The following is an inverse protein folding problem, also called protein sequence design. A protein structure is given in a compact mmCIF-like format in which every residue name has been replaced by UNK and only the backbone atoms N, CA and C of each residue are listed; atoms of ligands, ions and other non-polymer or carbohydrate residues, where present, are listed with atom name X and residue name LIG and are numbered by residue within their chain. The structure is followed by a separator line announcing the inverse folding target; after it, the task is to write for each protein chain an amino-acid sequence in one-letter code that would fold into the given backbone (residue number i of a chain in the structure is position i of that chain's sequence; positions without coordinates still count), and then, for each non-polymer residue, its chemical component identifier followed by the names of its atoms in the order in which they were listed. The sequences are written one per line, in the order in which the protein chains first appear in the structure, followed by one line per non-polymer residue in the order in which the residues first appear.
data_IF_928897881417
#
_entry.id   IF_928897881417
#
_cell.length_a   1.000
_cell.length_b   1.000
_cell.length_c   1.000
_cell.angle_alpha   90.00
_cell.angle_beta   90.00
_cell.angle_gamma   90.00
#
_symmetry.space_group_name_H-M   'P 1'
#
loop_
_entity.id
_entity.type
_entity.pdbx_description
1 polymer ?
#
# COMPACT_ATOMS: atom_id res chain seq x y z
N UNK A 1 23.57 -6.22 -26.31
CA UNK A 1 22.80 -7.04 -25.56
C UNK A 1 21.01 -6.81 -25.76
N UNK A 2 20.22 -7.84 -25.55
CA UNK A 2 19.19 -7.60 -25.68
C UNK A 2 18.63 -7.75 -24.29
N UNK A 3 18.52 -7.41 -23.22
CA UNK A 3 17.96 -7.98 -21.78
C UNK A 3 16.65 -8.09 -21.91
N UNK A 4 16.40 -9.55 -21.92
CA UNK A 4 15.01 -10.28 -22.60
C UNK A 4 14.11 -10.21 -20.65
N UNK A 5 14.03 -9.31 -20.48
CA UNK A 5 12.76 -9.24 -19.54
C UNK A 5 11.30 -9.93 -19.34
N UNK A 6 11.27 -10.84 -20.85
CA UNK A 6 10.35 -11.37 -20.70
C UNK A 6 9.29 -12.50 -20.11
N UNK A 7 10.54 -13.12 -19.79
CA UNK A 7 10.59 -14.02 -18.71
C UNK A 7 10.09 -13.70 -17.02
N UNK A 8 10.22 -12.44 -16.98
CA UNK A 8 10.19 -12.04 -15.39
C UNK A 8 8.41 -11.26 -15.27
N UNK A 9 8.11 -10.87 -16.73
CA UNK A 9 6.85 -10.09 -17.73
C UNK A 9 5.91 -11.11 -17.47
N UNK A 10 5.89 -12.28 -18.07
CA UNK A 10 5.21 -13.03 -18.45
C UNK A 10 5.36 -14.38 -17.46
N UNK A 11 5.85 -14.85 -15.99
CA UNK A 11 6.69 -16.22 -15.85
C UNK A 11 5.82 -17.12 -15.66
N UNK A 12 6.41 -18.49 -16.04
CA UNK A 12 6.20 -19.59 -16.01
C UNK A 12 5.85 -19.81 -14.63
N UNK A 13 4.72 -20.83 -14.05
CA UNK A 13 4.89 -21.35 -12.60
C UNK A 13 5.64 -21.62 -11.57
N UNK A 14 6.78 -22.09 -12.30
CA UNK A 14 7.32 -22.51 -11.18
C UNK A 14 8.70 -21.02 -11.04
N UNK A 15 8.42 -19.93 -12.07
CA UNK A 15 9.44 -18.50 -11.39
C UNK A 15 8.56 -18.29 -10.91
N UNK A 16 7.38 -18.02 -11.04
CA UNK A 16 6.02 -17.40 -9.66
C UNK A 16 6.39 -18.20 -8.23
N UNK A 17 6.47 -19.33 -8.42
CA UNK A 17 6.31 -20.65 -7.15
C UNK A 17 8.01 -20.19 -6.44
N UNK A 18 8.90 -19.58 -7.13
CA UNK A 18 10.09 -20.04 -6.63
C UNK A 18 10.29 -18.07 -6.07
N UNK A 19 9.74 -17.23 -6.50
CA UNK A 19 9.89 -15.84 -6.08
C UNK A 19 9.06 -15.47 -4.97
N UNK A 20 7.65 -16.55 -5.01
CA UNK A 20 7.20 -16.44 -3.53
C UNK A 20 8.35 -17.41 -2.38
N UNK A 21 8.70 -18.53 -2.57
CA UNK A 21 9.36 -19.31 -1.63
C UNK A 21 11.21 -18.57 -1.23
N UNK A 22 11.90 -17.83 -2.45
CA UNK A 22 12.60 -16.73 -1.94
C UNK A 22 12.30 -15.55 -1.06
N UNK A 23 10.95 -14.50 -1.62
CA UNK A 23 10.32 -13.69 -0.10
C UNK A 23 10.33 -14.45 0.83
N UNK A 24 9.70 -15.58 1.18
CA UNK A 24 9.74 -16.60 2.53
C UNK A 24 10.96 -16.60 3.32
N UNK A 25 11.96 -17.09 2.01
CA UNK A 25 13.62 -17.35 2.71
C UNK A 25 13.77 -16.06 3.30
N UNK A 26 13.98 -14.93 2.84
CA UNK A 26 14.32 -13.63 2.98
C UNK A 26 13.58 -12.99 4.10
N UNK A 27 12.28 -13.37 4.22
CA UNK A 27 11.46 -12.41 5.17
C UNK A 27 11.66 -13.57 6.32
N UNK A 28 12.29 -14.80 6.55
CA UNK A 28 12.16 -15.65 7.92
C UNK A 28 13.94 -15.34 8.07
N UNK A 29 14.51 -15.28 6.77
CA UNK A 29 16.27 -14.95 7.53
C UNK A 29 15.99 -13.77 8.30
N UNK A 30 15.66 -12.65 7.88
CA UNK A 30 15.14 -11.08 8.40
C UNK A 30 15.21 -11.14 10.17
N UNK A 31 14.21 -12.40 10.52
CA UNK A 31 14.05 -12.36 11.86
C UNK A 31 14.79 -12.46 12.99
N UNK A 32 15.70 -13.39 12.16
CA UNK A 32 17.05 -14.05 12.99
C UNK A 32 18.28 -12.89 12.95
N UNK A 33 18.18 -11.85 11.58
CA UNK A 33 19.29 -10.79 11.80
C UNK A 33 19.33 -9.96 12.43
N UNK A 34 17.98 -9.73 12.11
CA UNK A 34 17.10 -8.08 12.75
C UNK A 34 15.88 -8.20 13.26
N UNK A 35 16.69 -7.79 14.79
CA UNK A 35 15.65 -8.01 16.07
C UNK A 35 14.78 -6.43 16.61
N UNK A 36 15.04 -5.75 15.72
CA UNK A 36 14.34 -4.09 16.02
C UNK A 36 12.90 -3.84 15.33
N UNK A 37 11.77 -4.78 15.64
CA UNK A 37 10.47 -4.41 15.30
C UNK A 37 10.13 -3.23 15.80
N UNK A 38 9.68 -2.48 14.48
CA UNK A 38 8.94 -1.30 14.47
C UNK A 38 7.71 -1.57 15.05
N UNK A 39 7.15 -0.60 16.27
CA UNK A 39 5.63 -1.75 16.30
C UNK A 39 5.04 -0.19 15.99
N UNK A 40 3.90 -0.80 15.83
CA UNK A 40 2.81 0.35 15.42
C UNK A 40 2.84 2.14 16.47
N UNK A 41 2.64 2.96 15.96
CA UNK A 41 2.66 4.25 16.76
C UNK A 41 1.67 4.63 17.20
N UNK A 42 1.75 4.64 18.62
CA UNK A 42 0.22 4.87 18.85
C UNK A 42 -0.36 4.02 19.62
N UNK A 43 -1.72 4.42 20.22
CA UNK A 43 -2.20 3.33 21.25
C UNK A 43 -3.12 1.79 20.48
N UNK A 44 -3.30 1.88 19.33
CA UNK A 44 -3.45 1.12 18.72
C UNK A 44 -2.32 0.16 18.18
N UNK A 45 -1.43 0.80 18.25
CA UNK A 45 0.22 0.09 18.27
C UNK A 45 0.74 -0.60 19.48
N UNK A 46 0.37 0.33 20.27
CA UNK A 46 0.72 -0.39 22.10
C UNK A 46 -0.45 -1.68 22.53
N UNK A 47 -1.69 -1.58 22.29
CA UNK A 47 -2.49 -2.91 22.10
C UNK A 47 -2.50 -3.71 21.51
N UNK A 48 -1.93 -3.52 20.31
CA UNK A 48 -1.34 -4.84 19.52
C UNK A 48 -0.23 -5.43 20.20
N UNK A 49 1.00 -4.55 19.87
CA UNK A 49 2.24 -4.81 20.83
C UNK A 49 1.53 -5.87 22.44
N UNK A 50 0.60 -5.67 22.74
CA UNK A 50 -0.06 -6.26 23.77
C UNK A 50 -0.52 -7.66 23.56
N UNK A 51 -0.86 -7.42 22.69
CA UNK A 51 -1.84 -9.36 22.31
C UNK A 51 -1.07 -9.95 21.68
N UNK A 52 0.41 -9.26 20.59
CA UNK A 52 0.73 -10.22 19.73
C UNK A 52 2.47 -9.12 19.69
N UNK A 53 3.42 -8.91 20.50
CA UNK A 53 4.34 -8.28 20.35
C UNK A 53 5.35 -8.36 18.73
N UNK A 54 5.30 -7.36 18.05
CA UNK A 54 6.01 -7.14 16.79
C UNK A 54 7.33 -8.19 16.63
N UNK A 55 8.48 -8.47 17.73
CA UNK A 55 9.06 -8.86 17.86
C UNK A 55 8.70 -10.65 18.15
N UNK A 56 7.57 -11.11 18.21
CA UNK A 56 7.72 -12.28 17.84
C UNK A 56 7.61 -13.22 16.56
N UNK A 57 8.32 -13.98 16.61
CA UNK A 57 8.17 -15.32 15.01
C UNK A 57 6.64 -15.24 14.57
N UNK A 58 5.35 -15.15 15.44
CA UNK A 58 4.53 -14.96 14.90
C UNK A 58 3.58 -14.23 14.69
N UNK A 59 4.56 -12.82 14.72
CA UNK A 59 3.82 -11.10 14.45
C UNK A 59 4.49 -11.38 12.63
N UNK A 60 5.76 -11.88 12.76
CA UNK A 60 6.80 -12.11 11.57
C UNK A 60 5.71 -13.22 10.49
N UNK A 61 5.56 -14.31 10.86
CA UNK A 61 4.47 -14.99 9.99
C UNK A 61 3.49 -14.75 9.85
N UNK A 62 2.14 -14.00 10.41
CA UNK A 62 1.68 -13.15 10.00
C UNK A 62 1.63 -11.46 9.36
N UNK A 63 2.30 -10.95 9.54
CA UNK A 63 2.42 -10.04 8.50
C UNK A 63 3.32 -10.39 7.39
N UNK A 64 3.78 -11.36 6.96
CA UNK A 64 4.12 -12.12 5.89
C UNK A 64 2.84 -12.56 5.03
N UNK A 65 2.10 -13.39 5.95
CA UNK A 65 0.90 -14.17 5.48
C UNK A 65 -0.11 -13.05 4.45
N UNK A 66 0.04 -11.64 5.32
CA UNK A 66 -1.03 -10.53 5.00
C UNK A 66 -0.05 -10.09 3.84
N UNK A 67 0.93 -9.85 3.93
CA UNK A 67 1.77 -9.67 2.47
C UNK A 67 1.76 -10.36 0.88
N UNK A 68 1.52 -11.72 1.65
CA UNK A 68 1.11 -12.72 0.63
C UNK A 68 -0.44 -12.06 -0.15
N UNK A 69 -1.42 -12.70 0.63
CA UNK A 69 -2.39 -11.61 0.51
C UNK A 69 -2.61 -10.60 -0.50
N UNK A 70 -2.38 -9.14 0.38
CA UNK A 70 -2.00 -8.46 -0.18
C UNK A 70 -1.38 -8.46 -1.72
N UNK A 71 -0.31 -9.15 -2.40
CA UNK A 71 0.16 -9.93 -3.35
C UNK A 71 -0.84 -10.20 -4.26
N UNK A 72 -1.47 -11.48 -3.94
CA UNK A 72 -2.47 -11.94 -4.25
C UNK A 72 -3.54 -11.09 -4.82
N UNK A 73 -4.26 -10.21 -4.03
CA UNK A 73 -5.18 -9.51 -4.62
C UNK A 73 -4.45 -8.11 -5.68
N UNK A 74 -3.75 -8.22 -5.20
CA UNK A 74 -2.64 -6.86 -6.37
C UNK A 74 -2.72 -8.08 -7.71
N UNK A 75 -2.54 -9.42 -8.03
CA UNK A 75 -2.48 -9.83 -9.21
C UNK A 75 -3.95 -10.24 -9.82
N UNK A 76 -4.86 -10.33 -8.95
CA UNK A 76 -6.51 -10.84 -8.99
C UNK A 76 -6.95 -9.41 -9.17
N UNK A 77 -6.46 -8.24 -9.11
CA UNK A 77 -7.14 -6.84 -9.66
C UNK A 77 -6.72 -6.56 -10.76
N UNK A 78 -5.26 -6.75 -11.42
CA UNK A 78 -4.80 -6.78 -12.75
C UNK A 78 -5.14 -7.57 -13.38
N UNK A 79 -5.43 -9.18 -13.30
CA UNK A 79 -6.20 -9.97 -13.87
C UNK A 79 -8.10 -9.65 -14.07
N UNK A 80 -8.57 -8.94 -13.12
CA UNK A 80 -9.99 -8.38 -13.33
C UNK A 80 -9.95 -7.33 -13.93
N UNK A 81 -9.78 -6.42 -14.10
CA UNK A 81 -9.49 -5.15 -14.43
C UNK A 81 -8.40 -4.47 -15.40
N UNK A 82 -8.03 -5.22 -16.14
CA UNK A 82 -6.73 -5.06 -16.46
C UNK A 82 -6.20 -4.01 -17.19
N UNK A 83 -6.18 -3.09 -15.97
CA UNK A 83 -5.13 -2.09 -16.15
C UNK A 83 -3.66 -1.96 -16.63
N UNK A 84 -3.29 -3.17 -16.64
CA UNK A 84 -2.00 -3.33 -17.62
C UNK A 84 -2.38 -4.18 -18.67
N UNK A 85 -2.85 -3.82 -19.63
CA UNK A 85 -3.00 -4.69 -20.60
C UNK A 85 -2.48 -5.63 -21.39
N UNK A 86 -1.36 -5.64 -20.71
CA UNK A 86 -0.69 -7.36 -20.88
C UNK A 86 -0.75 -8.03 -19.70
N UNK A 87 -1.01 -9.23 -19.79
CA UNK A 87 -1.01 -10.33 -18.74
C UNK A 87 0.32 -10.08 -18.20
N UNK A 88 0.47 -10.03 -16.63
CA UNK A 88 1.97 -9.08 -16.44
C UNK A 88 1.73 -10.09 -14.82
N UNK A 89 2.95 -10.67 -14.26
CA UNK A 89 3.56 -10.63 -13.02
C UNK A 89 4.13 -9.61 -11.95
N UNK A 90 4.22 -8.41 -13.39
CA UNK A 90 5.07 -7.24 -12.94
C UNK A 90 4.63 -6.30 -11.86
N UNK A 91 3.52 -6.46 -11.21
CA UNK A 91 3.04 -5.39 -9.74
C UNK A 91 3.34 -6.49 -8.83
N UNK A 92 3.08 -7.49 -8.76
CA UNK A 92 3.25 -8.80 -7.62
C UNK A 92 4.58 -8.86 -7.64
N UNK A 93 5.58 -8.57 -8.62
CA UNK A 93 7.06 -8.84 -8.49
C UNK A 93 7.37 -7.73 -7.18
N UNK A 94 7.18 -6.40 -8.33
CA UNK A 94 8.11 -5.28 -7.60
C UNK A 94 7.23 -5.12 -6.30
N UNK A 95 5.83 -5.27 -5.81
CA UNK A 95 5.50 -5.46 -4.78
C UNK A 95 6.11 -6.18 -3.33
N UNK A 96 6.64 -7.43 -4.03
CA UNK A 96 6.92 -8.45 -2.97
C UNK A 96 8.61 -7.99 -2.70
N UNK A 97 9.24 -7.20 -3.79
CA UNK A 97 10.63 -6.83 -3.83
C UNK A 97 10.71 -5.90 -2.86
N UNK A 98 9.96 -4.69 -2.87
CA UNK A 98 10.35 -3.85 -1.96
C UNK A 98 9.25 -4.07 -0.77
N UNK A 99 8.39 -4.87 -0.38
CA UNK A 99 7.78 -5.23 1.10
C UNK A 99 8.88 -6.53 2.02
N UNK A 100 9.81 -7.14 1.09
CA UNK A 100 11.01 -7.89 1.49
C UNK A 100 12.47 -7.04 1.91
N UNK A 101 12.61 -5.84 1.03
CA UNK A 101 13.59 -5.03 1.08
C UNK A 101 13.53 -3.94 2.48
N UNK A 102 11.89 -3.88 2.40
CA UNK A 102 11.61 -2.98 3.52
C UNK A 102 11.57 -3.48 5.12
N UNK A 103 12.81 -3.94 5.24
CA UNK A 103 12.67 -4.57 7.24
C UNK A 103 11.79 -3.95 8.42
N UNK A 104 11.17 -2.32 7.96
CA UNK A 104 10.75 -1.91 9.13
C UNK A 104 9.35 -2.27 9.04
N UNK A 105 8.98 -3.14 7.93
CA UNK A 105 7.33 -3.65 7.46
C UNK A 105 7.50 -4.94 8.64
N UNK A 106 8.47 -5.57 8.55
CA UNK A 106 8.53 -7.21 9.23
C UNK A 106 8.10 -6.75 10.77
N UNK A 107 7.17 -7.70 11.00
CA UNK A 107 6.61 -7.99 12.09
C UNK A 107 5.32 -6.95 12.38
N UNK A 108 5.60 -5.54 11.86
CA UNK A 108 4.33 -4.98 11.91
C UNK A 108 3.07 -4.76 10.69
N UNK A 109 2.36 -6.38 11.92
CA UNK A 109 0.78 -6.87 11.27
C UNK A 109 -0.15 -5.86 10.79
N UNK A 110 -0.28 -4.98 11.79
CA UNK A 110 -1.88 -4.28 11.98
C UNK A 110 -0.71 -3.11 10.32
N UNK A 111 0.02 -2.57 10.44
CA UNK A 111 0.29 -2.16 8.84
C UNK A 111 -0.09 -2.55 7.42
N UNK A 112 0.76 -3.62 7.66
CA UNK A 112 -0.05 -4.35 6.59
C UNK A 112 -1.44 -5.04 6.25
N UNK A 113 -2.44 -4.89 7.47
CA UNK A 113 -3.75 -5.53 7.31
C UNK A 113 -4.07 -4.36 7.22
N UNK A 114 -3.79 -2.86 7.20
CA UNK A 114 -4.43 -1.11 6.72
C UNK A 114 -4.27 -1.96 5.22
N UNK A 115 -3.06 -1.83 4.93
CA UNK A 115 -2.65 -1.71 3.36
C UNK A 115 -3.88 -2.56 2.78
N UNK A 116 -3.89 -4.21 3.51
CA UNK A 116 -4.38 -4.92 2.56
C UNK A 116 -6.34 -4.53 2.24
N UNK A 117 -6.68 -4.07 3.77
CA UNK A 117 -7.96 -3.12 3.44
C UNK A 117 -8.34 -1.84 2.75
N UNK A 118 -7.03 -1.43 2.41
CA UNK A 118 -7.05 -0.14 1.65
C UNK A 118 -6.76 -0.28 0.09
N UNK A 119 -6.11 -1.81 -0.15
CA UNK A 119 -5.98 -2.40 -1.48
C UNK A 119 -7.83 -2.54 -1.85
N UNK A 120 -8.35 -3.22 -0.80
CA UNK A 120 -9.57 -3.78 -0.90
C UNK A 120 -10.85 -2.38 -1.42
N UNK A 121 -10.56 -1.74 -0.80
CA UNK A 121 -10.88 -0.47 -0.97
C UNK A 121 -11.36 0.08 -2.33
N UNK A 122 -9.46 0.18 -3.04
CA UNK A 122 -9.49 0.27 -4.19
C UNK A 122 -10.27 -0.76 -5.09
N UNK A 123 -10.40 -2.21 -4.66
CA UNK A 123 -10.40 -3.37 -5.58
C UNK A 123 -12.25 -2.94 -5.69
N UNK A 124 -12.81 -2.84 -5.05
CA UNK A 124 -14.53 -2.52 -4.80
C UNK A 124 -14.70 -1.16 -5.50
N UNK A 125 -13.90 -0.15 -5.51
CA UNK A 125 -14.19 0.87 -5.91
C UNK A 125 -13.80 1.01 -7.66
N UNK A 126 -12.72 0.43 -7.73
CA UNK A 126 -12.58 -0.04 -9.46
C UNK A 126 -13.79 -0.52 -10.28
N UNK A 127 -14.30 -1.32 -9.15
CA UNK A 127 -15.32 -1.93 -9.83
C UNK A 127 -16.88 -0.86 -10.32
N UNK A 128 -16.80 -0.50 -9.46
CA UNK A 128 -18.27 0.71 -10.00
C UNK A 128 -17.75 1.75 -11.27
N UNK A 129 -17.09 1.37 -12.40
CA UNK A 129 -16.95 2.09 -13.07
C UNK A 129 -18.46 2.09 -14.18
N UNK A 130 -18.61 2.90 -14.53
CA UNK A 130 -19.93 3.09 -15.07
C UNK A 130 -21.12 2.90 -14.86
N UNK A 131 -21.17 2.03 -13.50
CA UNK A 131 -22.28 1.28 -12.95
C UNK A 131 -23.05 2.66 -12.38
N UNK A 132 -24.21 2.67 -12.94
CA UNK A 132 -25.25 3.80 -12.48
C UNK A 132 -25.73 3.37 -10.60
N UNK A 133 -25.94 2.08 -10.67
CA UNK A 133 -26.42 1.84 -9.56
C UNK A 133 -25.36 1.23 -8.46
N UNK A 134 -24.05 1.96 -8.49
CA UNK A 134 -23.01 1.55 -7.86
C UNK A 134 -23.21 1.94 -6.49
N UNK A 135 -24.46 2.14 -5.79
CA UNK A 135 -24.56 2.80 -3.99
C UNK A 135 -23.90 1.70 -3.35
N UNK A 136 -24.02 0.18 -3.73
CA UNK A 136 -23.65 -0.94 -2.17
C UNK A 136 -22.41 -1.00 -2.32
N UNK A 137 -21.36 -0.94 -3.63
CA UNK A 137 -20.12 -1.39 -3.97
C UNK A 137 -19.34 0.15 -2.95
N UNK A 138 -20.30 1.29 -2.94
CA UNK A 138 -19.59 2.12 -2.89
C UNK A 138 -19.56 2.50 -1.25
N UNK A 139 -20.83 1.91 -0.62
CA UNK A 139 -21.33 1.86 0.74
C UNK A 139 -20.25 0.57 1.36
N UNK A 140 -20.06 -0.52 0.70
CA UNK A 140 -18.90 -1.36 1.11
C UNK A 140 -17.59 -1.40 1.05
N UNK A 141 -17.44 -0.07 -0.11
CA UNK A 141 -15.92 0.07 -0.42
C UNK A 141 -15.49 1.21 1.42
N UNK A 142 -16.24 2.11 1.28
CA UNK A 142 -16.38 3.32 2.50
C UNK A 142 -16.68 2.85 3.84
N UNK A 143 -17.13 1.36 3.99
CA UNK A 143 -17.02 0.88 5.11
C UNK A 143 -15.66 0.02 5.69
N UNK A 144 -15.30 -0.39 4.98
CA UNK A 144 -13.72 -0.98 4.78
C UNK A 144 -13.01 -0.18 4.94
N UNK A 145 -13.03 1.18 4.17
CA UNK A 145 -12.41 2.28 4.34
C UNK A 145 -12.63 2.76 5.80
N UNK A 146 -13.46 2.74 6.70
CA UNK A 146 -13.90 3.17 7.60
C UNK A 146 -13.06 2.02 9.03
N UNK A 147 -13.18 0.79 8.53
CA UNK A 147 -12.45 -0.51 9.04
C UNK A 147 -11.02 -0.37 9.50
N UNK A 148 -10.54 0.00 8.24
CA UNK A 148 -8.74 0.51 7.97
C UNK A 148 -8.16 1.72 8.94
N UNK A 149 -9.53 2.85 9.08
CA UNK A 149 -9.42 3.71 10.14
C UNK A 149 -9.00 3.72 11.42
N UNK A 150 -9.64 2.38 11.85
CA UNK A 150 -8.53 2.09 13.36
C UNK A 150 -8.20 1.59 13.05
N UNK A 151 -7.20 0.95 12.48
CA UNK A 151 -5.82 0.67 12.33
C UNK A 151 -4.95 1.61 12.07
N UNK A 152 -5.11 2.61 11.12
CA UNK A 152 -4.56 3.45 10.12
C UNK A 152 -5.73 4.62 10.55
N UNK A 153 -5.41 5.73 11.39
CA UNK A 153 -6.84 6.90 11.88
C UNK A 153 -6.51 7.90 10.47
N UNK A 154 -5.16 7.99 10.36
CA UNK A 154 -4.72 8.60 8.74
C UNK A 154 -5.69 8.65 7.61
N UNK A 155 -6.28 7.20 7.23
CA UNK A 155 -6.70 6.89 6.18
C UNK A 155 -8.27 7.74 5.85
N UNK A 156 -8.56 7.86 7.21
CA UNK A 156 -9.91 8.85 7.08
C UNK A 156 -9.77 10.09 6.10
N UNK A 157 -8.69 10.77 5.79
CA UNK A 157 -8.60 11.54 4.85
C UNK A 157 -8.85 11.50 3.39
N UNK A 158 -8.52 9.71 3.19
CA UNK A 158 -8.43 9.54 1.88
C UNK A 158 -10.07 9.78 1.30
N UNK A 159 -10.70 9.59 2.18
CA UNK A 159 -12.25 9.50 1.84
C UNK A 159 -12.67 10.96 0.70
N UNK A 160 -12.02 11.76 0.90
CA UNK A 160 -12.09 12.97 0.37
C UNK A 160 -11.43 12.52 -1.40
N UNK A 161 -10.54 12.38 -1.67
CA UNK A 161 -9.79 11.36 -2.61
C UNK A 161 -10.54 10.53 -3.45
N UNK A 162 -11.36 9.84 -2.29
CA UNK A 162 -12.55 8.92 -3.26
C UNK A 162 -13.15 9.10 -3.40
N UNK A 163 -14.23 10.00 -3.38
CA UNK A 163 -15.15 10.52 -3.13
C UNK A 163 -14.35 11.42 -5.07
N UNK A 164 -13.76 12.45 -5.32
CA UNK A 164 -13.00 12.89 -6.25
C UNK A 164 -12.31 11.68 -7.27
N UNK A 165 -12.30 10.36 -6.72
CA UNK A 165 -12.33 9.17 -7.56
C UNK A 165 -13.80 8.90 -8.62
N UNK A 166 -14.81 8.92 -7.29
CA UNK A 166 -15.86 8.87 -8.56
C UNK A 166 -16.46 9.41 -9.42
N UNK A 167 -15.95 10.55 -9.69
CA UNK A 167 -15.91 11.02 -10.85
C UNK A 167 -14.93 10.87 -11.83
N UNK A 168 -14.16 10.94 -11.97
CA UNK A 168 -13.16 9.93 -12.74
C UNK A 168 -13.71 8.29 -12.93
N UNK A 169 -14.49 7.72 -12.32
CA UNK A 169 -14.97 6.59 -12.44
C UNK A 169 -16.53 6.47 -13.22
N UNK A 170 -16.82 7.70 -13.39
CA UNK A 170 -18.61 8.43 -13.88
C UNK A 170 -19.46 7.42 -13.11
N UNK A 171 -19.43 7.43 -12.23
CA UNK A 171 -20.11 6.78 -10.89
C UNK A 171 -20.35 8.08 -9.75
N UNK A 172 -20.18 9.04 -9.91
CA UNK A 172 -20.76 10.11 -9.06
C UNK A 172 -22.27 10.26 -9.26
N UNK A 173 -22.94 10.22 -8.08
CA UNK A 173 -24.26 10.25 -8.15
C UNK A 173 -24.41 11.08 -6.64
N UNK A 174 -25.17 11.72 -6.44
CA UNK A 174 -26.00 11.64 -5.15
C UNK A 174 -26.24 10.82 -3.83
N UNK A 175 -26.49 9.90 -4.51
CA UNK A 175 -27.06 8.27 -3.99
C UNK A 175 -25.90 7.52 -3.55
N UNK A 176 -25.11 7.64 -4.77
CA UNK A 176 -23.41 7.44 -4.17
C UNK A 176 -22.77 7.57 -3.24
N UNK A 177 -22.83 9.15 -3.11
CA UNK A 177 -22.47 10.06 -1.64
C UNK A 177 -22.64 9.56 -1.13
N UNK A 178 -24.10 9.30 -0.17
CA UNK A 178 -25.16 9.68 0.68
C UNK A 178 -24.57 7.62 0.99
N UNK A 179 -24.42 7.24 0.15
CA UNK A 179 -23.69 5.34 0.70
C UNK A 179 -22.69 5.34 0.60
N UNK A 180 -21.56 6.46 0.62
CA UNK A 180 -20.44 6.62 0.60
C UNK A 180 -20.15 7.16 1.80
N UNK A 181 -20.79 8.07 2.35
CA UNK A 181 -20.76 8.85 3.78
C UNK A 181 -21.27 7.72 5.01
N UNK A 182 -22.43 7.10 4.50
CA UNK A 182 -23.13 6.39 5.83
C UNK A 182 -21.87 4.89 5.42
N UNK A 183 -21.79 4.83 4.74
CA UNK A 183 -20.75 3.25 4.93
C UNK A 183 -19.27 3.66 5.85
N UNK A 184 -18.56 4.96 5.24
CA UNK A 184 -17.41 5.37 6.30
C UNK A 184 -17.91 5.38 7.60
N UNK A 185 -19.53 5.99 8.33
CA UNK A 185 -19.69 6.20 9.56
C UNK A 185 -20.02 4.79 10.28
N UNK A 186 -20.84 3.89 9.84
CA UNK A 186 -21.19 2.20 10.71
C UNK A 186 -20.45 2.48 10.92
N UNK A 187 -18.80 2.11 10.65
CA UNK A 187 -17.95 1.12 11.57
C UNK A 187 -17.91 1.87 12.87
N UNK A 188 -17.52 3.46 12.76
CA UNK A 188 -17.55 4.25 13.55
C UNK A 188 -18.74 4.46 14.97
N UNK A 189 -19.96 4.41 14.46
CA UNK A 189 -21.07 3.81 15.23
C UNK A 189 -21.02 2.76 16.26
N UNK A 190 -20.66 1.59 15.72
CA UNK A 190 -20.77 0.09 16.12
C UNK A 190 -19.40 0.13 16.77
N UNK A 191 -17.96 0.63 16.53
CA UNK A 191 -17.45 1.16 17.76
C UNK A 191 -18.12 1.92 18.77
N UNK A 192 -18.52 3.03 18.57
CA UNK A 192 -18.62 4.00 19.80
C UNK A 192 -19.92 3.07 20.99
N UNK A 193 -21.20 2.73 20.15
CA UNK A 193 -21.69 2.04 20.69
C UNK A 193 -21.49 0.71 21.66
N UNK A 194 -20.56 -0.07 20.96
CA UNK A 194 -19.73 -0.97 22.33
C UNK A 194 -19.06 -0.79 23.14
N UNK A 195 -18.28 0.28 23.07
CA UNK A 195 -17.71 1.21 23.90
C UNK A 195 -18.54 1.81 25.12
N UNK A 196 -19.44 2.27 24.64
CA UNK A 196 -20.68 2.91 25.50
C UNK A 196 -21.37 1.83 26.43
N UNK A 197 -21.66 0.56 25.73
CA UNK A 197 -22.61 -0.20 26.64
C UNK A 197 -21.56 -1.17 27.29
N UNK A 198 -20.24 -1.06 26.93
CA UNK A 198 -19.49 -1.87 27.61
C UNK A 198 -18.74 -1.34 29.16
N UNK A 199 -18.47 0.08 29.16
CA UNK A 199 -17.48 0.90 29.72
C UNK A 199 -18.29 2.08 30.25
N UNK A 200 -19.63 2.09 30.03
CA UNK A 200 -20.33 3.89 30.48
C UNK A 200 -19.79 4.89 30.32
N UNK A 201 -18.52 5.24 29.85
CA UNK A 201 -18.22 6.26 29.72
C UNK A 201 -17.40 6.20 28.41
N UNK A 202 -17.99 7.69 27.91
CA UNK A 202 -18.23 8.42 26.67
C UNK A 202 -16.78 9.22 26.69
N UNK A 203 -15.45 9.24 27.70
CA UNK A 203 -13.96 9.88 27.36
C UNK A 203 -13.33 9.99 25.93
N UNK A 204 -13.45 8.40 26.01
CA UNK A 204 -12.81 8.32 24.83
C UNK A 204 -13.48 9.06 23.59
N UNK A 205 -14.51 9.58 23.31
CA UNK A 205 -14.60 10.70 22.37
C UNK A 205 -14.13 12.23 21.50
N UNK A 206 -13.71 12.67 22.96
CA UNK A 206 -12.87 13.66 23.03
C UNK A 206 -11.44 13.71 23.01
N UNK A 207 -10.62 12.27 23.04
CA UNK A 207 -9.37 11.93 22.58
C UNK A 207 -9.74 11.89 21.32
N UNK A 208 -10.04 11.61 20.12
CA UNK A 208 -9.81 11.17 18.78
C UNK A 208 -9.82 12.02 18.25
N UNK A 209 -9.65 13.49 18.01
CA UNK A 209 -9.31 14.68 17.27
C UNK A 209 -7.96 15.21 17.40
N UNK A 210 -6.79 14.68 19.13
CA UNK A 210 -5.87 14.77 18.67
C UNK A 210 -5.24 14.15 18.12
N UNK A 211 -5.29 12.81 17.52
CA UNK A 211 -4.80 12.51 15.99
C UNK A 211 -5.04 13.30 14.64
N UNK A 212 -5.50 13.93 14.24
CA UNK A 212 -5.87 15.03 12.99
C UNK A 212 -5.13 15.89 13.06
N UNK A 213 -4.55 16.35 14.15
CA UNK A 213 -3.86 17.72 14.39
C UNK A 213 -2.11 17.82 14.59
N UNK A 214 -1.72 16.44 14.62
CA UNK A 214 0.02 16.63 14.87
C UNK A 214 0.40 16.29 13.46
N UNK A 215 0.84 17.55 13.17
CA UNK A 215 1.88 17.50 11.52
C UNK A 215 3.04 17.80 12.03
N UNK A 216 4.52 16.70 11.51
CA UNK A 216 5.38 16.39 11.87
C UNK A 216 6.41 16.51 10.16
N UNK A 217 6.45 17.42 9.99
CA UNK A 217 7.48 17.88 8.95
C UNK A 217 8.83 17.01 9.11
N UNK A 218 9.44 16.15 7.81
CA UNK A 218 10.95 15.65 7.78
C UNK A 218 11.47 15.46 8.83
N UNK A 219 12.02 14.49 9.93
CA UNK A 219 12.97 14.35 10.63
C UNK A 219 14.45 13.75 9.96
N UNK A 220 15.38 14.56 10.16
CA UNK A 220 16.76 14.92 9.72
C UNK A 220 18.09 13.83 10.23
N UNK A 221 17.01 12.79 11.15
CA UNK A 221 17.42 11.98 11.95
C UNK A 221 18.38 10.50 10.79
N UNK A 222 17.63 10.37 9.68
CA UNK A 222 18.06 9.47 8.77
C UNK A 222 18.22 9.49 7.66
N UNK A 223 19.47 10.18 6.89
CA UNK A 223 19.90 10.71 5.72
C UNK A 223 19.91 9.63 5.15
N UNK A 224 20.40 8.14 5.14
CA UNK A 224 20.16 7.14 3.81
C UNK A 224 18.85 6.81 4.03
N UNK A 225 17.75 6.92 4.70
CA UNK A 225 16.48 6.79 4.27
C UNK A 225 16.02 7.52 3.38
N UNK A 226 16.35 8.97 3.44
CA UNK A 226 15.55 9.71 3.22
C UNK A 226 16.43 9.76 1.41
N UNK A 227 17.72 9.64 1.33
CA UNK A 227 18.04 9.45 0.14
C UNK A 227 17.42 8.63 -0.95
N UNK A 228 17.34 7.23 -0.18
CA UNK A 228 16.64 5.86 -0.69
C UNK A 228 15.49 6.12 -0.93
N UNK A 229 14.47 6.38 -0.61
CA UNK A 229 13.06 7.18 -0.94
C UNK A 229 12.93 8.13 -1.91
N UNK A 230 14.19 9.44 -1.58
CA UNK A 230 14.28 10.36 -3.00
C UNK A 230 14.57 9.82 -4.71
N UNK A 231 15.22 8.49 -4.50
CA UNK A 231 15.75 7.74 -5.65
C UNK A 231 14.33 6.82 -5.93
N UNK A 232 13.97 6.34 -5.17
CA UNK A 232 12.46 5.96 -5.65
C UNK A 232 11.40 6.56 -6.01
N UNK A 233 11.08 7.51 -5.21
CA UNK A 233 10.31 9.07 -5.99
C UNK A 233 10.71 9.22 -7.47
N UNK A 234 12.35 9.32 -7.88
CA UNK A 234 12.60 9.69 -8.88
C UNK A 234 12.30 8.57 -9.92
N UNK A 235 12.07 7.40 -9.60
CA UNK A 235 11.41 6.14 -10.42
C UNK A 235 10.09 6.62 -10.43
N UNK A 236 8.77 6.91 -9.50
CA UNK A 236 7.87 7.42 -9.65
C UNK A 236 7.64 8.19 -10.62
N UNK A 237 8.03 9.15 -10.60
CA UNK A 237 7.76 10.40 -10.99
C UNK A 237 7.91 9.90 -12.68
N UNK A 238 9.26 9.57 -12.96
CA UNK A 238 10.02 8.96 -14.68
C UNK A 238 8.57 8.20 -15.01
N UNK A 239 8.32 6.88 -14.29
CA UNK A 239 7.02 6.20 -14.36
C UNK A 239 5.58 6.72 -14.99
N UNK A 240 5.26 7.37 -14.33
CA UNK A 240 4.20 8.56 -14.29
C UNK A 240 3.84 9.46 -15.44
N UNK A 241 5.59 10.14 -15.97
CA UNK A 241 5.14 10.52 -16.89
C UNK A 241 5.18 9.73 -18.39
N UNK A 242 6.16 8.53 -18.42
CA UNK A 242 6.19 7.59 -19.66
C UNK A 242 4.15 7.03 -19.31
N UNK A 243 3.26 7.15 -18.42
CA UNK A 243 2.13 6.27 -18.39
C UNK A 243 1.27 7.69 -18.79
N UNK A 244 1.54 8.38 -18.49
CA UNK A 244 0.80 9.93 -18.93
C UNK A 244 1.25 9.94 -20.69
N UNK A 245 2.63 10.20 -21.24
CA UNK A 245 2.85 9.63 -22.47
C UNK A 245 1.86 9.10 -23.58
N UNK A 246 1.67 7.74 -22.95
CA UNK A 246 1.12 6.49 -23.37
C UNK A 246 -0.43 6.11 -23.39
N UNK A 247 -0.70 7.07 -22.65
CA UNK A 247 -2.59 7.50 -21.48
C UNK A 247 -3.24 7.24 -23.29
N UNK A 248 -3.02 7.86 -24.15
CA UNK A 248 -3.64 8.41 -25.44
C UNK A 248 -3.55 6.58 -26.58
N UNK A 249 -2.86 5.70 -25.92
CA UNK A 249 -2.91 3.93 -26.61
C UNK A 249 -4.06 3.60 -25.66
N UNK A 250 -4.47 3.83 -24.23
CA UNK A 250 -5.50 3.06 -23.43
C UNK A 250 -6.55 3.50 -23.64
N UNK A 251 -7.68 2.53 -23.30
CA UNK A 251 -8.95 2.58 -23.72
C UNK A 251 -9.65 3.21 -22.44
N UNK A 252 -10.62 4.49 -22.47
CA UNK A 252 -10.79 5.37 -21.98
C UNK A 252 -11.48 4.66 -20.54
N UNK A 253 -11.66 3.27 -20.11
CA UNK A 253 -12.19 2.81 -19.02
C UNK A 253 -10.85 2.75 -18.38
N UNK A 254 -9.44 2.15 -19.22
CA UNK A 254 -8.24 2.19 -18.14
C UNK A 254 -7.48 2.94 -17.84
N UNK A 255 -7.66 4.29 -18.28
CA UNK A 255 -6.98 5.55 -18.58
C UNK A 255 -7.85 6.10 -17.13
N UNK A 256 -9.08 5.86 -17.14
CA UNK A 256 -9.82 6.52 -15.62
C UNK A 256 -9.62 5.52 -14.35
N UNK A 257 -9.62 4.24 -14.21
CA UNK A 257 -9.16 3.83 -13.35
C UNK A 257 -7.63 3.60 -12.68
N UNK A 258 -7.01 3.79 -14.09
CA UNK A 258 -5.88 4.73 -13.49
C UNK A 258 -5.49 5.79 -13.18
N UNK A 259 -6.05 6.88 -13.39
CA UNK A 259 -5.87 8.02 -12.72
C UNK A 259 -6.98 7.99 -11.42
N UNK A 260 -7.63 7.43 -11.11
CA UNK A 260 -8.10 6.80 -9.77
C UNK A 260 -6.98 6.65 -8.63
N UNK A 261 -6.36 5.52 -9.39
CA UNK A 261 -5.04 4.79 -8.29
C UNK A 261 -3.98 5.91 -8.69
N UNK A 262 -3.70 6.76 -9.34
CA UNK A 262 -3.08 7.72 -9.20
C UNK A 262 -3.22 8.71 -8.23
N UNK A 263 -4.55 8.64 -7.87
CA UNK A 263 -5.04 9.92 -7.57
C UNK A 263 -5.28 9.12 -5.80
N UNK A 264 -5.38 8.20 -5.39
CA UNK A 264 -5.54 7.44 -4.04
C UNK A 264 -4.10 7.29 -3.74
N UNK A 265 -2.95 6.68 -4.94
CA UNK A 265 -1.57 6.65 -4.21
C UNK A 265 -0.80 7.91 -4.51
N UNK A 266 -1.12 8.90 -4.54
CA UNK A 266 -1.07 10.74 -4.44
C UNK A 266 -1.09 11.20 -2.78
N UNK A 267 -2.43 10.68 -2.70
CA UNK A 267 -3.07 10.96 -1.14
C UNK A 267 -2.21 10.21 -0.25
N UNK A 268 -1.92 8.92 -0.53
CA UNK A 268 -1.06 7.80 0.87
C UNK A 268 0.59 8.18 0.88
N UNK A 269 0.92 9.28 -0.35
CA UNK A 269 2.04 9.90 -0.03
C UNK A 269 2.06 11.22 0.18
N UNK A 270 0.83 11.98 0.14
CA UNK A 270 1.01 13.47 0.89
C UNK A 270 0.62 13.11 2.42
N UNK A 271 -0.15 11.94 3.08
CA UNK A 271 -0.37 11.18 4.39
C UNK A 271 1.28 11.07 4.80
N UNK A 272 2.07 10.27 4.21
CA UNK A 272 3.48 10.07 4.66
C UNK A 272 4.48 10.90 4.65
N UNK A 273 4.37 12.11 3.62
CA UNK A 273 4.93 13.37 3.94
C UNK A 273 4.64 14.23 5.18
N UNK A 274 3.04 14.60 5.28
CA UNK A 274 2.84 15.83 6.19
C UNK A 274 2.65 14.85 7.80
N UNK A 275 2.96 13.32 7.59
CA UNK A 275 3.02 13.06 9.34
C UNK A 275 4.24 12.05 9.31
N UNK A 276 5.25 12.40 8.72
CA UNK A 276 6.51 11.70 9.13
C UNK A 276 6.88 10.53 10.24
N UNK A 277 6.77 11.39 11.55
CA UNK A 277 5.95 10.37 12.25
C UNK A 277 5.71 9.15 12.69
N UNK A 278 4.68 8.90 11.43
CA UNK A 278 3.89 7.02 11.76
C UNK A 278 4.46 6.63 10.41
N UNK A 279 5.25 7.02 9.55
CA UNK A 279 5.81 7.04 7.83
C UNK A 279 5.67 5.19 8.20
N UNK A 280 6.48 4.54 9.00
CA UNK A 280 6.32 3.07 8.67
C UNK A 280 5.18 2.68 8.72
N UNK A 281 4.26 3.04 9.10
CA UNK A 281 2.70 2.61 8.69
C UNK A 281 2.14 2.04 7.48
N UNK A 282 2.52 3.80 6.48
CA UNK A 282 2.29 3.94 5.36
C UNK A 282 3.19 3.24 3.97
N UNK A 283 4.37 2.35 4.47
CA UNK A 283 5.02 2.03 3.81
C UNK A 283 4.46 0.66 2.76
N UNK A 284 3.49 0.03 3.80
CA UNK A 284 3.22 -0.98 2.89
C UNK A 284 2.10 -0.82 1.66
N UNK A 285 0.98 0.58 1.99
CA UNK A 285 0.50 0.79 1.18
C UNK A 285 0.80 1.20 0.16
N UNK A 286 2.26 2.26 0.13
CA UNK A 286 2.94 2.97 -0.74
C UNK A 286 4.11 1.49 -1.43
N UNK A 287 4.41 0.47 -0.97
CA UNK A 287 4.89 -0.39 -2.02
C UNK A 287 3.75 -0.85 -3.16
N UNK A 288 2.44 -0.46 -2.66
CA UNK A 288 1.55 -1.11 -3.43
C UNK A 288 1.14 -0.38 -4.37
N UNK A 289 0.62 1.10 -4.42
CA UNK A 289 0.63 2.07 -5.45
C UNK A 289 2.23 2.48 -6.25
N UNK A 290 3.27 2.22 -5.65
CA UNK A 290 4.49 2.03 -6.32
C UNK A 290 4.34 0.81 -7.36
N UNK A 291 4.31 -0.38 -6.97
CA UNK A 291 4.08 -1.15 -7.99
C UNK A 291 3.43 -1.29 -8.75
N UNK A 292 1.86 -0.68 -8.74
CA UNK A 292 1.26 -0.60 -9.82
C UNK A 292 1.64 0.48 -11.21
N UNK A 293 2.40 1.52 -10.23
CA UNK A 293 2.75 2.39 -11.40
C UNK A 293 4.23 2.13 -12.26
N UNK A 294 4.58 1.74 -11.07
CA UNK A 294 6.00 1.47 -12.14
C UNK A 294 5.81 0.13 -12.55
N UNK A 295 5.33 -1.12 -12.37
CA UNK A 295 5.06 -2.21 -13.40
C UNK A 295 4.87 -1.93 -14.41
N UNK A 296 3.63 -1.05 -14.61
CA UNK A 296 2.79 -0.33 -15.81
C UNK A 296 3.55 0.10 -17.21
N UNK A 297 5.11 1.00 -16.30
CA UNK A 297 5.76 1.44 -17.21
C UNK A 297 6.93 0.57 -17.83
N UNK A 298 7.49 -0.26 -17.00
CA UNK A 298 8.27 -1.62 -17.70
C UNK A 298 7.53 -2.70 -18.34
N UNK A 299 6.44 -2.70 -18.04
CA UNK A 299 6.15 -3.80 -18.91
C UNK A 299 5.46 -3.07 -20.19
N UNK A 300 4.62 -1.76 -20.64
CA UNK A 300 4.39 -1.61 -21.69
C UNK A 300 5.38 -1.09 -22.61
N UNK A 301 6.56 -0.06 -21.84
CA UNK A 301 7.48 0.48 -22.93
C UNK A 301 8.54 -0.57 -22.58
N UNK A 302 9.08 -1.49 -23.57
CA UNK A 302 10.32 -2.17 -23.89
C UNK A 302 11.84 -1.41 -24.34
N UNK A 303 12.18 -0.70 -23.45
CA UNK A 303 13.50 -0.09 -24.46
C UNK A 303 14.65 -0.82 -22.94
N UNK A 304 15.96 -0.58 -24.09
CA UNK A 304 17.11 -0.75 -22.54
C UNK A 304 16.88 0.03 -21.50
N UNK A 305 16.50 1.39 -21.83
CA UNK A 305 16.50 2.61 -20.49
C UNK A 305 15.55 2.11 -19.32
N UNK A 306 14.53 1.40 -20.02
CA UNK A 306 13.29 0.61 -18.60
C UNK A 306 14.40 0.07 -17.98
N UNK A 307 14.61 -1.23 -19.04
CA UNK A 307 15.84 -2.39 -18.41
C UNK A 307 16.64 -2.22 -17.42
N UNK A 308 17.70 -1.14 -18.02
CA UNK A 308 18.28 -0.38 -16.87
C UNK A 308 17.44 -0.01 -15.68
N UNK A 309 16.96 0.84 -15.82
CA UNK A 309 16.01 1.45 -14.48
C UNK A 309 15.70 0.35 -13.70
N UNK A 310 14.74 -0.64 -14.32
CA UNK A 310 14.33 -2.18 -13.59
C UNK A 310 15.50 -2.30 -12.91
N UNK A 311 17.03 -3.00 -13.33
CA UNK A 311 17.78 -3.59 -12.95
C UNK A 311 18.50 -2.56 -11.29
N UNK A 312 18.36 -1.44 -11.70
CA UNK A 312 18.87 -0.73 -10.82
C UNK A 312 17.89 -0.30 -9.55
N UNK A 313 16.39 -0.17 -10.13
CA UNK A 313 15.71 -0.83 -8.87
C UNK A 313 15.68 -1.88 -8.01
N UNK A 314 15.87 -3.34 -7.84
CA UNK A 314 16.18 -4.03 -8.03
C UNK A 314 17.78 -4.19 -7.48
N UNK A 315 18.80 -3.44 -7.38
CA UNK A 315 20.11 -3.63 -6.89
C UNK A 315 19.50 -2.15 -5.71
N UNK A 316 19.98 -1.25 -5.91
CA UNK A 316 19.66 -0.25 -4.90
C UNK A 316 18.52 -0.92 -4.02
N UNK A 317 17.77 -1.32 -3.86
CA UNK A 317 16.72 -2.12 -2.96
C UNK A 317 17.30 -3.41 -1.97
N UNK A 318 18.02 -3.95 -2.38
CA UNK A 318 18.62 -5.27 -1.97
C UNK A 318 20.31 -4.03 -1.35
N UNK A 319 20.55 -3.29 -2.34
CA UNK A 319 21.82 -2.50 -1.02
C UNK A 319 21.03 -1.82 -0.15
N UNK A 320 20.03 -1.20 0.04
CA UNK A 320 19.49 -0.83 1.08
C UNK A 320 19.08 -1.57 2.34
N UNK A 321 18.38 -2.64 1.91
CA UNK A 321 18.86 -3.86 3.02
C UNK A 321 19.43 -4.66 3.74
N UNK A 322 20.95 -4.42 2.95
CA UNK A 322 22.30 -4.73 3.31
C UNK A 322 22.71 -3.82 4.46
N UNK A 323 23.09 -2.65 3.68
CA UNK A 323 23.02 -0.99 4.71
C UNK A 323 21.83 -1.55 6.05
N UNK A 324 20.78 -1.50 5.82
CA UNK A 324 19.75 -1.11 7.53
C UNK A 324 20.60 -2.51 7.74
N UNK A 325 20.74 -4.13 7.59
CA UNK A 325 21.30 -5.09 8.55
C UNK A 325 22.34 -4.58 9.52
N UNK A 326 23.53 -4.37 7.97
CA UNK A 326 24.92 -3.85 8.50
C UNK A 326 24.87 -2.37 9.93
N UNK A 327 23.44 -1.54 9.72
CA UNK A 327 23.90 -0.61 10.39
C UNK A 327 23.08 -1.11 11.96
N UNK A 328 22.54 -2.22 11.78
CA UNK A 328 21.71 -3.02 12.71
C UNK A 328 22.78 -3.49 13.85
N UNK A 329 23.57 -4.15 13.00
CA UNK A 329 24.67 -4.94 13.71
C UNK A 329 25.85 -3.86 14.32
N UNK A 330 25.65 -2.99 13.79
CA UNK A 330 26.93 -1.75 14.52
C UNK A 330 26.14 -1.35 15.70
N UNK A 331 25.19 -1.07 15.79
CA UNK A 331 24.13 -0.13 17.25
C UNK A 331 24.20 -1.07 18.41
N UNK A 332 24.12 -2.32 18.25
CA UNK A 332 24.22 -3.37 19.02
C UNK A 332 24.87 -4.18 19.61
#
# INVERSE_FOLDING_TARGET
MKLNLQKLIVPPIYLTVLTYLVSFGMWVSTYYIYQYPYPMSGRIGTFAEGILPSSSLAAHLLSFGVMMLNSFLLAQMNNKYSFIRTRTFMPTFVYLLLSTCWLPVHGNYVANLAALLLLLVVFLTLGMYKNSQAMEQAFLSSFVLGLSTFLVPEFVYLIVLIWVGYFFLKCSSFRVFVASFLGLITPWILLLSTFYFLHDNLDYIYRIPTFLYKYSFFSHKNISTNIYFGILALIVVFSLFQMTANARRDSIQIRNELTFIKLVGFGVLMLSVLRFSNNISYLPTIAIFYAIIVAYAFTLIRNLFNSIVFIMLCVISFIFMFYRIILYNWIV
#
